data_IF_204435932500
#
_entry.id   IF_204435932500
#
_cell.length_a   1.000
_cell.length_b   1.000
_cell.length_c   1.000
_cell.angle_alpha   90.00
_cell.angle_beta   90.00
_cell.angle_gamma   90.00
#
_symmetry.space_group_name_H-M   'P 1'
#
loop_
_entity.id
_entity.type
_entity.pdbx_description
1 polymer ?
#
# COMPACT_ATOMS: atom_id res chain seq x y z
N UNK A 1 -0.11 -5.49 -2.91
CA UNK A 1 -0.72 -4.32 -3.48
C UNK A 1 -1.16 -3.73 -4.17
N UNK A 2 -1.57 -2.32 -4.71
CA UNK A 2 -1.53 -1.69 -6.27
C UNK A 2 -1.85 -0.18 -5.44
N UNK A 3 -1.14 0.26 -5.66
CA UNK A 3 -1.37 1.97 -5.61
C UNK A 3 -2.26 2.56 -6.23
N UNK A 4 -2.68 3.39 -6.24
CA UNK A 4 -3.67 4.07 -7.09
C UNK A 4 -3.99 5.66 -6.71
N UNK A 5 -4.46 6.55 -7.44
CA UNK A 5 -4.70 7.57 -6.88
C UNK A 5 -6.28 7.99 -7.06
N UNK A 6 -7.17 9.02 -6.77
CA UNK A 6 -8.63 9.05 -6.70
C UNK A 6 -8.40 10.64 -8.36
N UNK A 7 -9.45 10.83 -8.81
CA UNK A 7 -10.11 12.07 -8.63
C UNK A 7 -9.27 13.19 -7.98
N UNK A 8 -9.86 13.23 -6.57
CA UNK A 8 -9.60 14.02 -5.88
C UNK A 8 -8.30 14.05 -5.55
N UNK A 9 -7.07 13.60 -6.23
CA UNK A 9 -5.64 13.57 -5.72
C UNK A 9 -4.85 12.79 -4.89
N UNK A 10 -6.11 11.91 -3.83
CA UNK A 10 -5.59 11.26 -2.84
C UNK A 10 -5.64 9.53 -3.05
N UNK A 11 -3.94 9.32 -2.90
CA UNK A 11 -3.49 8.41 -2.95
C UNK A 11 -3.94 7.19 -2.10
N UNK A 12 -3.91 5.55 -2.58
CA UNK A 12 -4.33 4.99 -1.82
C UNK A 12 -3.78 3.26 -2.09
N UNK A 13 -3.42 2.07 -1.36
CA UNK A 13 -3.09 1.23 -2.18
C UNK A 13 -4.33 0.44 -1.65
N UNK A 14 -4.90 -0.57 -2.75
CA UNK A 14 -5.97 -1.26 -2.79
C UNK A 14 -5.08 -2.73 -2.86
N UNK A 15 -6.53 -3.45 -1.92
CA UNK A 15 -5.76 -4.64 -1.34
C UNK A 15 -7.44 -5.37 -1.43
N UNK A 16 -7.45 -6.28 -2.31
CA UNK A 16 -8.81 -7.90 -1.85
C UNK A 16 -9.94 -6.83 -3.05
N UNK A 17 -10.97 -7.06 -2.61
CA UNK A 17 -11.50 -6.38 -3.15
C UNK A 17 -12.16 -5.26 -3.49
N UNK A 18 -12.63 -4.29 -2.06
CA UNK A 18 -13.28 -3.71 -1.55
C UNK A 18 -12.40 -2.95 -0.89
N UNK A 19 -11.23 -3.09 -0.35
CA UNK A 19 -10.33 -2.28 0.64
C UNK A 19 -9.00 -1.86 0.18
N UNK A 20 -8.78 -0.85 1.17
CA UNK A 20 -8.12 0.63 0.88
C UNK A 20 -7.65 1.20 1.61
N UNK A 21 -6.14 1.38 2.03
CA UNK A 21 -5.49 2.13 2.92
C UNK A 21 -5.58 3.11 1.92
N UNK A 22 -5.19 4.26 2.95
CA UNK A 22 -5.03 5.53 2.39
C UNK A 22 -3.86 5.83 2.99
N UNK A 23 -2.94 6.96 1.79
CA UNK A 23 -1.92 7.36 2.10
C UNK A 23 -1.97 8.40 2.59
N UNK A 24 -1.70 8.93 3.61
CA UNK A 24 -1.19 10.06 3.93
C UNK A 24 0.06 11.16 3.39
N UNK A 25 -0.40 12.29 3.17
CA UNK A 25 0.55 13.02 3.27
C UNK A 25 1.72 13.52 4.19
N UNK A 26 2.76 14.00 3.87
CA UNK A 26 4.21 13.57 4.80
C UNK A 26 3.74 14.61 6.05
N UNK A 27 3.97 14.47 7.45
CA UNK A 27 3.88 15.33 8.08
C UNK A 27 2.36 15.30 8.64
N UNK A 28 1.43 14.28 8.85
CA UNK A 28 -0.36 14.48 9.01
C UNK A 28 -0.29 13.16 10.18
N UNK A 29 -0.41 11.73 9.73
CA UNK A 29 -0.31 10.83 10.59
C UNK A 29 0.21 9.63 10.01
N UNK A 30 1.55 9.90 10.23
CA UNK A 30 2.75 8.93 10.62
C UNK A 30 2.79 8.07 12.00
N UNK A 31 2.75 6.94 12.04
CA UNK A 31 3.33 6.33 13.04
C UNK A 31 4.72 6.09 13.10
N UNK A 32 4.98 6.36 14.22
CA UNK A 32 6.48 5.87 14.35
C UNK A 32 6.60 5.01 15.33
N UNK A 33 7.55 3.64 14.68
CA UNK A 33 7.58 2.62 15.10
C UNK A 33 9.21 2.85 16.10
N UNK A 34 9.57 2.26 17.25
CA UNK A 34 10.44 2.08 17.58
C UNK A 34 11.58 1.73 16.25
N UNK A 35 12.79 2.50 17.32
CA UNK A 35 14.55 2.89 15.90
C UNK A 35 14.74 0.94 15.58
N UNK A 36 14.42 0.04 16.30
CA UNK A 36 15.04 -1.03 15.19
C UNK A 36 13.94 -1.91 14.56
N UNK A 37 12.91 -1.35 14.45
CA UNK A 37 11.89 -1.70 13.54
C UNK A 37 11.81 -1.47 12.62
N UNK A 38 12.11 -2.26 11.52
CA UNK A 38 12.04 -1.96 9.88
C UNK A 38 11.25 -2.75 9.40
N UNK A 39 10.01 -1.82 8.62
CA UNK A 39 9.13 -1.91 7.85
C UNK A 39 9.10 -1.49 6.69
N UNK A 40 8.09 -1.94 5.63
CA UNK A 40 8.14 -1.54 4.29
C UNK A 40 6.92 -0.33 4.35
N UNK A 41 6.58 0.00 3.08
CA UNK A 41 5.89 1.27 2.83
C UNK A 41 4.76 1.30 3.30
N UNK A 42 4.54 -0.36 2.43
CA UNK A 42 2.66 -1.22 2.87
C UNK A 42 2.33 -1.04 4.29
N UNK A 43 3.49 -1.97 4.96
CA UNK A 43 3.39 -1.91 6.14
C UNK A 43 3.34 -0.72 7.60
N UNK A 44 3.79 0.47 6.96
CA UNK A 44 4.07 2.02 7.26
C UNK A 44 2.74 2.26 7.32
N UNK A 45 2.08 1.92 5.98
CA UNK A 45 0.71 2.66 5.23
C UNK A 45 -0.35 2.02 6.32
N UNK A 46 0.03 0.85 6.91
CA UNK A 46 -1.41 0.38 7.15
C UNK A 46 -1.26 0.78 8.73
N UNK A 47 0.16 0.95 9.52
CA UNK A 47 0.32 1.53 10.88
C UNK A 47 -0.34 2.96 11.03
N UNK A 48 0.13 3.76 9.82
CA UNK A 48 -0.46 4.85 10.23
C UNK A 48 -1.98 4.75 9.68
N UNK A 49 -2.93 3.83 9.04
CA UNK A 49 -4.23 3.94 9.04
C UNK A 49 -4.94 3.79 10.12
N UNK A 50 -4.36 2.65 10.85
CA UNK A 50 -4.83 2.44 12.48
C UNK A 50 -4.81 3.58 13.17
N UNK A 51 -3.57 4.26 13.21
CA UNK A 51 -3.11 5.53 14.11
C UNK A 51 -3.75 7.02 13.43
N UNK A 52 -3.93 6.77 12.09
CA UNK A 52 -4.96 7.88 11.59
C UNK A 52 -6.59 7.72 12.63
N UNK A 53 -7.12 6.28 12.38
CA UNK A 53 -8.32 5.73 13.49
C UNK A 53 -8.05 6.17 15.09
N UNK A 54 -7.14 5.97 15.43
CA UNK A 54 -7.25 6.16 16.87
C UNK A 54 -6.94 7.87 17.25
N UNK A 55 -6.39 8.77 16.37
CA UNK A 55 -6.29 9.62 16.96
C UNK A 55 -8.02 10.41 16.66
N UNK A 56 -8.52 9.98 15.54
CA UNK A 56 -9.99 10.37 15.28
C UNK A 56 -11.03 9.73 15.95
N UNK A 57 -10.74 8.26 16.42
CA UNK A 57 -11.89 7.86 17.48
C UNK A 57 -11.46 7.69 18.83
N UNK A 58 -10.79 8.43 19.87
CA UNK A 58 -9.95 8.18 21.01
C UNK A 58 -11.08 7.42 21.70
N UNK A 59 -12.31 7.65 21.96
CA UNK A 59 -13.01 7.09 22.70
C UNK A 59 -13.57 5.32 23.13
N UNK A 60 -13.35 4.84 22.45
CA UNK A 60 -13.13 3.40 22.42
C UNK A 60 -12.20 2.47 22.78
N UNK A 61 -10.72 2.82 22.88
CA UNK A 61 -9.55 1.43 23.14
C UNK A 61 -8.96 2.05 23.49
N UNK A 62 -8.25 2.22 24.72
CA UNK A 62 -7.52 1.96 25.91
C UNK A 62 -5.76 1.57 25.24
N UNK A 63 -5.98 0.47 24.24
CA UNK A 63 -4.89 -0.15 24.12
C UNK A 63 -4.65 0.19 22.80
N UNK A 64 -4.65 0.65 21.88
CA UNK A 64 -4.41 1.39 20.30
C UNK A 64 -3.29 0.77 20.26
N UNK A 65 -2.76 2.19 21.38
CA UNK A 65 -1.06 1.79 21.12
C UNK A 65 -0.21 0.69 21.22
N UNK A 66 -0.08 0.14 21.99
CA UNK A 66 -0.15 -1.05 22.34
C UNK A 66 0.08 -1.94 21.50
N UNK A 67 -1.62 -2.53 20.75
CA UNK A 67 -1.30 -3.23 19.57
C UNK A 67 -0.88 -2.65 18.79
N UNK A 68 -0.54 -1.73 18.39
CA UNK A 68 -0.27 -0.78 16.87
C UNK A 68 1.57 -1.34 17.41
N UNK A 69 2.27 -0.96 18.52
CA UNK A 69 3.58 -1.62 18.65
C UNK A 69 3.71 -2.94 18.51
N UNK A 70 2.86 -3.90 19.10
CA UNK A 70 2.73 -5.10 18.63
C UNK A 70 3.01 -5.96 16.93
N UNK A 71 2.04 -5.05 16.28
CA UNK A 71 1.91 -4.96 14.75
C UNK A 71 3.11 -4.80 14.18
N UNK A 72 3.85 -3.83 14.92
CA UNK A 72 4.87 -3.03 14.22
C UNK A 72 6.50 -3.94 14.25
N UNK A 73 6.39 -4.70 15.72
CA UNK A 73 7.21 -5.78 16.34
C UNK A 73 6.93 -6.84 15.56
N UNK A 74 5.75 -7.80 14.96
CA UNK A 74 6.04 -8.34 14.05
C UNK A 74 6.27 -8.27 12.73
N UNK A 75 5.52 -7.07 12.21
CA UNK A 75 6.23 -7.14 10.86
C UNK A 75 7.57 -7.13 10.71
N UNK A 76 8.80 -6.35 11.82
CA UNK A 76 10.21 -6.46 11.80
C UNK A 76 10.29 -8.06 12.03
N UNK A 77 9.72 -9.01 12.74
CA UNK A 77 9.92 -10.16 12.75
C UNK A 77 9.79 -11.25 11.74
N UNK A 78 8.25 -10.50 10.63
CA UNK A 78 8.11 -11.48 9.57
C UNK A 78 9.34 -11.17 8.56
N UNK A 79 9.94 -9.40 8.21
CA UNK A 79 10.20 -9.20 7.68
C UNK A 79 12.21 -9.49 7.92
N UNK A 80 12.40 -10.10 8.91
CA UNK A 80 13.62 -10.93 8.98
C UNK A 80 13.59 -12.37 8.40
N UNK A 81 12.47 -13.26 8.60
CA UNK A 81 12.24 -14.46 8.28
C UNK A 81 11.48 -14.61 7.07
N UNK A 82 11.15 -13.30 6.10
CA UNK A 82 10.98 -13.48 4.67
C UNK A 82 12.00 -13.13 4.39
N UNK A 83 12.85 -14.16 3.24
CA UNK A 83 14.22 -13.93 2.46
C UNK A 83 13.76 -12.81 1.26
N UNK A 84 14.37 -11.81 1.48
CA UNK A 84 14.36 -10.45 0.75
C UNK A 84 13.99 -11.00 -0.46
N UNK A 85 12.66 -10.98 -0.76
CA UNK A 85 12.13 -11.92 -2.35
C UNK A 85 13.15 -10.33 -3.16
N UNK A 86 14.09 -11.08 -3.80
CA UNK A 86 15.31 -10.93 -4.82
C UNK A 86 14.13 -10.44 -6.47
N UNK A 87 14.10 -9.27 -5.86
CA UNK A 87 13.80 -8.88 -7.47
C UNK A 87 12.58 -9.35 -8.21
N UNK A 88 11.24 -9.67 -7.58
CA UNK A 88 10.10 -9.61 -8.76
C UNK A 88 10.42 -8.38 -9.85
N UNK A 89 11.44 -8.61 -10.52
CA UNK A 89 11.38 -8.13 -12.18
C UNK A 89 10.03 -8.01 -12.66
N UNK A 90 9.86 -6.53 -12.38
CA UNK A 90 8.64 -6.24 -12.97
C UNK A 90 8.75 -6.32 -14.67
N UNK A 91 8.48 -7.45 -14.95
CA UNK A 91 8.30 -7.47 -16.45
C UNK A 91 7.48 -6.41 -17.32
N UNK A 92 8.74 -5.92 -17.35
CA UNK A 92 8.24 -4.61 -18.42
C UNK A 92 7.35 -5.49 -19.13
N UNK A 93 5.62 -4.75 -18.53
CA UNK A 93 4.78 -5.16 -20.14
C UNK A 93 5.04 -4.38 -21.21
N UNK A 94 6.13 -4.58 -22.22
CA UNK A 94 5.70 -4.02 -23.78
C UNK A 94 4.59 -4.17 -24.09
N UNK A 95 4.21 -2.47 -23.93
CA UNK A 95 2.25 -2.92 -24.82
C UNK A 95 2.91 -3.37 -26.48
N UNK A 96 2.08 -4.27 -26.59
CA UNK A 96 2.38 -4.57 -27.82
C UNK A 96 1.06 -4.27 -28.71
N UNK A 97 1.28 -3.28 -29.67
CA UNK A 97 0.68 -2.87 -30.62
C UNK A 97 0.29 -4.01 -31.82
N UNK A 98 -1.02 -4.18 -31.77
CA UNK A 98 -0.99 -4.60 -33.12
C UNK A 98 -1.70 -3.69 -34.22
N UNK A 99 -1.28 -3.89 -35.37
CA UNK A 99 -1.55 -2.60 -36.46
C UNK A 99 -2.58 -3.66 -36.94
N UNK A 100 -4.19 -4.04 -36.95
CA UNK A 100 -5.08 -4.32 -38.32
C UNK A 100 -5.62 -3.76 -39.26
N UNK A 101 -5.85 -3.74 -40.29
CA UNK A 101 -6.50 -3.14 -41.38
C UNK A 101 -7.50 -3.18 -41.41
N UNK A 102 -8.71 -2.68 -40.50
CA UNK A 102 -9.90 -2.77 -40.69
C UNK A 102 -10.44 -1.26 -41.52
N UNK A 103 -11.88 -1.45 -41.49
CA UNK A 103 -12.10 -0.51 -42.37
C UNK A 103 -12.75 0.84 -41.41
N UNK A 104 -12.42 0.96 -40.47
CA UNK A 104 -12.27 2.09 -39.18
C UNK A 104 -10.93 2.00 -38.31
N UNK A 105 -10.35 2.92 -37.83
CA UNK A 105 -9.38 2.90 -37.46
C UNK A 105 -10.04 2.83 -35.82
N UNK A 106 -8.96 1.99 -35.10
CA UNK A 106 -9.40 1.57 -33.81
C UNK A 106 -7.95 1.33 -32.67
N UNK A 107 -7.58 1.97 -31.79
CA UNK A 107 -6.82 1.82 -31.04
C UNK A 107 -6.77 0.20 -30.13
N UNK A 108 -6.78 -0.81 -30.15
CA UNK A 108 -7.11 -2.04 -28.74
C UNK A 108 -5.86 -1.86 -27.83
N UNK A 109 -6.16 -2.04 -26.23
CA UNK A 109 -5.24 -2.01 -25.27
C UNK A 109 -5.47 -3.61 -24.83
N UNK A 110 -4.20 -4.47 -25.06
CA UNK A 110 -4.37 -5.70 -24.54
C UNK A 110 -4.63 -5.85 -22.85
N UNK A 111 -5.96 -6.50 -22.76
CA UNK A 111 -6.13 -6.85 -21.08
C UNK A 111 -4.72 -7.98 -20.80
N UNK A 112 -3.86 -7.90 -19.95
CA UNK A 112 -3.62 -9.29 -18.94
C UNK A 112 -3.34 -8.15 -17.42
#
# INVERSE_FOLDING_TARGET
>A
MKKSMNYNGVEFFTFGEDNKLRIFPPNSYKFKPKDHIIIDEVQECILDNFWYQYNNKREEIFNILSILNSLAEYFHLINELMPVAENIETTEQKPIYVVFEGRVPGVYISFE
#
